data_IF_134716752776
#
_entry.id   IF_134716752776
#
_cell.length_a   1.000
_cell.length_b   1.000
_cell.length_c   1.000
_cell.angle_alpha   90.00
_cell.angle_beta   90.00
_cell.angle_gamma   90.00
#
_symmetry.space_group_name_H-M   'P 1'
#
loop_
_entity.id
_entity.type
_entity.pdbx_description
1 polymer ?
#
# COMPACT_ATOMS: atom_id res chain seq x y z
N UNK A 1 -11.87 12.35 4.09
CA UNK A 1 -10.59 12.33 3.08
C UNK A 1 -11.46 13.39 2.10
N UNK A 2 -10.82 14.48 1.70
CA UNK A 2 -11.50 15.42 0.72
C UNK A 2 -11.34 15.03 -0.59
N UNK A 3 -12.16 15.06 -1.63
CA UNK A 3 -12.49 14.58 -3.16
C UNK A 3 -10.60 14.33 -3.50
N UNK A 4 -9.85 15.62 -3.11
CA UNK A 4 -8.59 16.48 -3.67
C UNK A 4 -7.61 15.34 -3.57
N UNK A 5 -7.05 14.68 -1.62
CA UNK A 5 -6.58 13.91 -1.69
C UNK A 5 -6.83 12.60 -1.49
N UNK A 6 -7.86 11.71 -1.50
CA UNK A 6 -8.29 11.05 -2.86
C UNK A 6 -7.46 10.15 -4.06
N UNK A 7 -7.86 11.52 -5.19
CA UNK A 7 -7.14 11.29 -6.47
C UNK A 7 -5.52 11.19 -6.16
N UNK A 8 -4.63 12.19 -5.48
CA UNK A 8 -3.06 12.16 -5.38
C UNK A 8 -3.11 10.80 -4.84
N UNK A 9 -3.59 9.94 -3.97
CA UNK A 9 -3.10 8.77 -3.64
C UNK A 9 -3.48 7.93 -4.40
N UNK A 10 -4.44 8.01 -5.46
CA UNK A 10 -5.08 7.06 -6.49
C UNK A 10 -4.01 6.77 -7.35
N UNK A 11 -3.43 8.48 -7.69
CA UNK A 11 -2.49 8.17 -8.59
C UNK A 11 -1.14 7.97 -8.26
N UNK A 12 -0.76 8.38 -6.66
CA UNK A 12 0.77 7.75 -6.66
C UNK A 12 0.73 6.50 -6.62
N UNK A 13 -0.46 5.55 -6.03
CA UNK A 13 -0.78 4.20 -5.90
C UNK A 13 -0.91 3.29 -7.06
N UNK A 14 -1.31 4.47 -8.35
CA UNK A 14 -1.18 3.97 -9.73
C UNK A 14 0.65 4.38 -10.31
N UNK A 15 1.15 5.05 -10.06
CA UNK A 15 2.55 5.44 -10.57
C UNK A 15 3.69 3.88 -9.67
N UNK A 16 2.88 3.58 -8.62
CA UNK A 16 3.75 2.38 -7.70
C UNK A 16 3.89 1.38 -8.61
N UNK A 17 2.43 1.22 -8.70
CA UNK A 17 2.17 0.03 -9.32
C UNK A 17 2.51 -0.45 -10.90
N UNK A 18 2.73 0.90 -11.23
CA UNK A 18 3.35 0.76 -12.77
C UNK A 18 5.44 0.44 -12.82
N UNK A 19 5.75 0.79 -12.01
CA UNK A 19 7.03 0.60 -11.85
C UNK A 19 7.22 -0.55 -10.91
N UNK A 20 6.39 -1.20 -10.35
CA UNK A 20 6.78 -2.65 -9.74
C UNK A 20 6.39 -3.88 -10.09
N UNK A 21 7.62 -4.65 -10.39
CA UNK A 21 7.32 -5.64 -11.20
C UNK A 21 6.51 -6.77 -10.83
N UNK A 22 5.87 -6.81 -8.81
CA UNK A 22 5.73 -7.78 -8.16
C UNK A 22 4.76 -7.05 -7.16
N UNK A 23 3.33 -7.33 -6.87
CA UNK A 23 2.76 -7.00 -6.03
C UNK A 23 2.29 -7.90 -5.16
N UNK A 24 2.01 -7.87 -3.72
CA UNK A 24 1.42 -8.60 -2.76
C UNK A 24 0.39 -7.91 -2.42
N UNK A 25 -0.81 -8.83 -2.73
CA UNK A 25 -1.79 -8.33 -1.35
C UNK A 25 -2.38 -9.15 -0.29
N UNK A 26 -2.10 -8.65 0.49
CA UNK A 26 -2.67 -9.48 1.89
C UNK A 26 -3.36 -8.59 3.08
N UNK A 27 -4.13 -9.45 3.95
CA UNK A 27 -5.18 -8.57 4.62
C UNK A 27 -4.32 -8.91 6.09
N UNK A 28 -4.43 -7.60 6.80
CA UNK A 28 -3.55 -7.43 7.72
C UNK A 28 -4.40 -7.40 9.15
N UNK A 29 -5.57 -8.61 9.12
CA UNK A 29 -6.28 -8.73 10.15
C UNK A 29 -5.66 -9.41 11.26
N UNK A 30 -5.92 -8.78 12.58
CA UNK A 30 -5.16 -9.28 13.31
C UNK A 30 -3.95 -8.94 13.95
N UNK A 31 -3.67 -8.13 13.15
CA UNK A 31 -1.93 -7.61 13.62
C UNK A 31 -1.50 -6.58 14.82
N UNK A 32 -1.14 -6.71 15.89
CA UNK A 32 -0.98 -5.78 16.63
C UNK A 32 -0.11 -4.46 16.16
N UNK A 33 -0.07 -3.09 16.71
CA UNK A 33 1.03 -2.16 15.80
C UNK A 33 2.12 -2.34 15.92
N UNK A 34 3.01 -2.75 17.14
CA UNK A 34 4.12 -3.22 16.92
C UNK A 34 4.23 -4.20 16.31
N UNK A 35 3.85 -5.61 15.55
CA UNK A 35 4.01 -6.74 14.74
C UNK A 35 3.82 -5.75 13.00
N UNK A 36 2.59 -4.56 12.71
CA UNK A 36 2.96 -3.65 11.98
C UNK A 36 4.23 -3.13 11.75
N UNK A 37 4.72 -3.04 13.09
CA UNK A 37 5.77 -1.83 12.46
C UNK A 37 7.05 -3.08 11.98
N UNK A 38 7.60 -4.14 12.82
CA UNK A 38 8.60 -5.42 12.79
C UNK A 38 8.06 -5.58 11.05
N UNK A 39 7.04 -6.22 10.54
CA UNK A 39 7.05 -6.59 8.89
C UNK A 39 7.13 -5.22 8.02
N UNK A 40 7.52 -4.03 8.65
CA UNK A 40 7.60 -2.54 7.83
C UNK A 40 9.24 -3.05 7.53
N UNK A 41 9.65 -2.66 8.79
CA UNK A 41 11.31 -2.80 8.96
C UNK A 41 11.71 -3.76 8.24
N UNK A 42 11.20 -5.03 8.09
CA UNK A 42 11.71 -6.45 7.49
C UNK A 42 11.91 -6.11 6.37
N UNK A 43 10.67 -5.68 5.20
CA UNK A 43 10.71 -5.69 4.13
C UNK A 43 10.99 -3.98 3.53
N UNK A 44 11.24 -3.16 4.54
CA UNK A 44 11.96 -1.82 4.16
C UNK A 44 13.86 -2.81 4.09
N UNK A 45 14.54 -3.58 4.75
CA UNK A 45 15.82 -3.77 4.82
C UNK A 45 15.79 -4.63 3.77
N UNK A 46 14.75 -5.92 2.52
CA UNK A 46 14.76 -6.52 1.52
C UNK A 46 13.91 -4.95 0.40
N UNK A 47 14.24 -4.05 0.72
CA UNK A 47 14.04 -2.86 -0.42
C UNK A 47 12.90 -2.68 -0.87
N UNK A 48 11.67 -3.30 0.39
CA UNK A 48 10.45 -3.39 -0.66
C UNK A 48 9.69 -2.49 0.63
N UNK A 49 8.26 -1.51 -0.16
CA UNK A 49 7.54 -1.44 0.51
C UNK A 49 5.69 -1.62 0.85
N UNK A 50 5.75 -1.35 2.56
CA UNK A 50 4.24 -1.83 2.45
C UNK A 50 3.53 -0.39 2.83
N UNK A 51 2.16 -0.27 2.38
CA UNK A 51 1.19 -0.05 2.49
C UNK A 51 0.24 -0.36 2.51
N UNK A 52 -0.65 0.46 3.45
CA UNK A 52 -2.21 0.05 3.32
C UNK A 52 -2.82 1.25 3.12
N UNK A 53 -3.95 0.40 2.03
CA UNK A 53 -4.70 1.23 1.28
C UNK A 53 -6.00 0.85 1.49
N UNK A 54 -7.29 1.94 1.42
CA UNK A 54 -8.81 1.21 1.14
C UNK A 54 -8.90 0.47 0.15
N UNK A 55 -9.74 -0.65 -0.15
CA UNK A 55 -9.79 -1.29 -1.09
C UNK A 55 -10.73 -0.77 -2.06
N UNK A 56 -11.41 0.38 -2.04
CA UNK A 56 -11.99 1.11 -3.21
C UNK A 56 -10.73 1.83 -4.19
N UNK A 57 -10.04 2.34 -3.06
CA UNK A 57 -9.16 3.58 -3.73
C UNK A 57 -7.82 2.24 -4.46
N UNK A 58 -7.34 1.05 -3.86
CA UNK A 58 -6.96 0.57 -4.30
C UNK A 58 -7.17 -0.52 -6.12
N UNK A 59 -8.34 -0.12 -5.49
CA UNK A 59 -9.10 -0.91 -7.26
C UNK A 59 -9.32 0.17 -8.44
N UNK A 60 -9.40 1.48 -7.76
CA UNK A 60 -9.24 2.69 -9.13
C UNK A 60 -7.78 3.08 -9.57
N UNK A 61 -6.24 2.29 -8.88
CA UNK A 61 -5.49 2.60 -8.71
C UNK A 61 -4.89 1.10 -9.73
N UNK A 62 -5.65 0.25 -9.87
CA UNK A 62 -5.14 -1.08 -11.03
C UNK A 62 -6.06 -0.66 -12.26
N UNK A 63 -7.14 0.29 -12.18
CA UNK A 63 -7.75 0.62 -13.33
C UNK A 63 -7.09 1.72 -14.06
#
# INVERSE_FOLDING_TARGET
MDRAAKRELVTNLHDVFKDTGVVVVAHNTGLVAAQSAELRRQVKEAGGTVKVAKNRLAKLALK
#
